data_IF_198363389746
#
_entry.id   IF_198363389746
#
_cell.length_a   1.000
_cell.length_b   1.000
_cell.length_c   1.000
_cell.angle_alpha   90.00
_cell.angle_beta   90.00
_cell.angle_gamma   90.00
#
_symmetry.space_group_name_H-M   'P 1'
#
loop_
_entity.id
_entity.type
_entity.pdbx_description
1 polymer ?
#
# COMPACT_ATOMS: atom_id res chain seq x y z
N UNK A 1 4.15 9.22 19.64
CA UNK A 1 4.08 10.90 19.90
C UNK A 1 2.28 11.13 19.58
N UNK A 2 1.51 11.26 20.82
CA UNK A 2 0.45 11.44 20.32
C UNK A 2 0.04 13.16 20.06
N UNK A 3 -0.73 13.63 19.42
CA UNK A 3 -0.80 15.31 19.25
C UNK A 3 -2.32 15.16 18.94
N UNK A 4 -3.11 15.69 19.83
CA UNK A 4 -4.27 16.68 19.84
C UNK A 4 -4.76 17.77 18.70
N UNK A 5 -4.86 18.12 18.06
CA UNK A 5 -5.49 19.58 17.28
C UNK A 5 -6.74 19.63 17.74
N UNK A 6 -6.86 21.03 17.94
CA UNK A 6 -8.21 21.90 18.62
C UNK A 6 -8.96 22.16 17.33
N UNK A 7 -10.12 21.34 16.59
CA UNK A 7 -10.96 21.49 15.20
C UNK A 7 -11.63 22.59 15.64
N UNK A 8 -12.56 23.37 14.73
CA UNK A 8 -13.46 24.64 14.29
C UNK A 8 -13.84 24.70 15.87
N UNK A 9 -14.08 25.31 16.13
CA UNK A 9 -13.50 26.96 15.66
C UNK A 9 -12.33 27.35 15.70
N UNK A 10 -11.25 26.46 16.53
CA UNK A 10 -10.04 27.19 16.85
C UNK A 10 -9.32 26.78 15.48
N UNK A 11 -8.96 25.48 14.66
CA UNK A 11 -8.79 25.58 13.36
C UNK A 11 -9.67 24.51 12.77
N UNK A 12 -9.46 25.24 11.42
CA UNK A 12 -10.52 24.17 9.94
C UNK A 12 -9.32 23.16 9.10
N UNK A 13 -7.88 23.02 9.93
CA UNK A 13 -7.64 22.21 9.45
C UNK A 13 -7.12 20.68 9.36
N UNK A 14 -8.11 20.25 10.34
CA UNK A 14 -8.05 18.84 10.73
C UNK A 14 -9.90 18.55 10.78
N UNK A 15 -9.58 17.16 10.66
CA UNK A 15 -10.96 16.42 10.59
C UNK A 15 -11.25 15.89 11.78
N UNK A 16 -12.75 16.19 12.38
CA UNK A 16 -13.46 15.53 13.59
C UNK A 16 -14.76 14.97 13.34
N UNK A 17 -15.37 15.17 11.97
CA UNK A 17 -16.52 14.48 11.67
C UNK A 17 -16.21 13.11 10.97
N UNK A 18 -15.66 12.16 11.75
CA UNK A 18 -15.03 11.09 11.43
C UNK A 18 -16.19 10.05 10.65
N UNK A 19 -17.83 10.15 11.15
CA UNK A 19 -18.94 9.23 10.08
C UNK A 19 -18.85 10.05 8.32
N UNK A 20 -18.87 10.89 9.00
CA UNK A 20 -19.64 11.91 7.60
C UNK A 20 -18.02 11.56 6.27
N UNK A 21 -17.37 11.86 7.12
CA UNK A 21 -15.97 11.78 6.38
C UNK A 21 -15.18 10.05 5.81
N UNK A 22 -15.43 9.30 6.48
CA UNK A 22 -15.84 7.93 6.10
C UNK A 22 -16.81 7.51 4.87
N UNK A 23 -17.66 7.97 5.02
CA UNK A 23 -18.78 7.50 4.39
C UNK A 23 -18.52 8.61 2.90
N UNK A 24 -17.80 9.74 2.80
CA UNK A 24 -17.42 10.24 1.43
C UNK A 24 -15.98 10.62 1.29
N UNK A 25 -15.27 9.81 1.79
CA UNK A 25 -14.01 10.09 1.39
C UNK A 25 -12.67 9.01 1.92
N UNK A 26 -13.68 7.63 2.45
CA UNK A 26 -12.65 6.55 2.57
C UNK A 26 -13.22 5.19 2.01
N UNK A 27 -13.09 5.10 1.09
CA UNK A 27 -13.13 3.64 0.21
C UNK A 27 -12.92 1.70 0.88
N UNK A 28 -11.82 2.87 2.14
CA UNK A 28 -11.70 1.16 2.98
C UNK A 28 -12.84 1.03 4.36
N UNK A 29 -13.51 1.79 4.48
CA UNK A 29 -14.80 2.17 5.26
C UNK A 29 -15.84 0.70 4.79
N UNK A 30 -15.91 0.52 3.84
CA UNK A 30 -17.20 -0.52 3.34
C UNK A 30 -16.77 -1.81 3.49
N UNK A 31 -17.24 -2.78 4.15
CA UNK A 31 -17.14 -3.80 3.60
C UNK A 31 -17.68 -5.09 2.80
N UNK A 32 -16.84 -5.46 1.65
CA UNK A 32 -17.05 -6.18 0.68
C UNK A 32 -16.55 -7.56 0.45
N UNK A 33 -16.99 -8.70 -0.31
CA UNK A 33 -16.07 -9.72 -0.14
C UNK A 33 -14.66 -9.40 -0.41
N UNK A 34 -14.24 -8.57 -1.57
CA UNK A 34 -13.01 -8.16 -1.87
C UNK A 34 -12.43 -6.62 -1.27
N UNK A 35 -13.03 -6.53 0.19
CA UNK A 35 -13.22 -4.81 0.93
C UNK A 35 -11.22 -5.40 1.66
N UNK A 36 -10.41 -4.46 1.32
CA UNK A 36 -9.28 -4.12 1.60
C UNK A 36 -9.86 -4.09 3.55
N UNK A 37 -8.81 -4.24 4.61
CA UNK A 37 -9.54 -4.07 5.83
C UNK A 37 -9.81 -2.42 5.99
N UNK A 38 -11.16 -3.05 6.77
CA UNK A 38 -11.59 -1.57 7.40
C UNK A 38 -10.80 -0.49 8.19
N UNK A 39 -10.79 0.21 7.64
CA UNK A 39 -9.60 1.81 8.32
C UNK A 39 -10.61 2.89 8.57
N UNK A 40 -10.13 3.11 9.53
CA UNK A 40 -10.91 4.79 9.80
C UNK A 40 -10.01 5.75 9.12
N UNK A 41 -10.82 7.24 8.48
CA UNK A 41 -10.65 7.85 8.13
C UNK A 41 -9.08 8.23 8.21
N UNK A 42 -7.98 8.63 7.55
CA UNK A 42 -6.97 8.84 7.65
C UNK A 42 -6.35 10.08 6.59
N UNK A 43 -5.89 10.91 6.57
CA UNK A 43 -5.15 11.99 5.37
C UNK A 43 -4.93 11.07 4.66
N UNK A 44 -4.11 9.55 4.63
CA UNK A 44 -3.56 8.41 3.70
C UNK A 44 -5.11 7.84 2.92
N UNK A 45 -6.07 7.55 3.87
CA UNK A 45 -7.38 7.30 3.30
C UNK A 45 -7.80 7.84 2.15
N UNK A 46 -7.92 9.15 2.73
CA UNK A 46 -8.47 10.18 2.09
C UNK A 46 -7.24 11.05 0.72
N UNK A 47 -6.33 10.37 0.88
CA UNK A 47 -5.58 10.67 -0.66
C UNK A 47 -5.76 9.85 -1.09
N UNK A 48 -5.90 8.17 -1.23
CA UNK A 48 -5.85 7.45 -1.88
C UNK A 48 -7.24 7.36 -2.38
N UNK A 49 -8.32 7.76 -1.85
CA UNK A 49 -9.66 7.59 -2.26
C UNK A 49 -9.67 8.70 -3.58
N UNK A 50 -9.40 10.21 -3.29
CA UNK A 50 -9.09 11.56 -4.00
C UNK A 50 -8.58 11.37 -5.39
N UNK A 51 -7.14 10.29 -4.92
CA UNK A 51 -6.65 9.58 -6.67
C UNK A 51 -7.25 9.25 -7.08
N UNK A 52 -7.77 8.06 -6.84
CA UNK A 52 -8.86 7.01 -7.65
C UNK A 52 -9.75 7.36 -8.20
N UNK A 53 -10.50 8.43 -7.54
CA UNK A 53 -11.75 9.05 -8.52
C UNK A 53 -11.23 10.09 -9.43
N UNK A 54 -9.97 10.38 -9.59
CA UNK A 54 -9.63 11.33 -10.50
C UNK A 54 -8.79 10.18 -11.97
N UNK A 55 -8.44 9.46 -11.59
CA UNK A 55 -8.20 8.07 -12.23
C UNK A 55 -9.29 7.66 -13.23
N UNK A 56 -9.83 7.10 -11.95
CA UNK A 56 -11.27 6.79 -13.05
C UNK A 56 -12.12 7.55 -13.72
N UNK A 57 -12.23 8.72 -13.40
CA UNK A 57 -13.25 9.57 -14.03
C UNK A 57 -12.37 9.91 -15.36
N UNK A 58 -10.68 9.89 -15.40
CA UNK A 58 -10.09 10.58 -16.80
C UNK A 58 -9.46 9.17 -17.47
N UNK A 59 -9.40 8.00 -16.78
CA UNK A 59 -8.88 7.15 -17.39
C UNK A 59 -9.57 6.04 -18.11
N UNK A 60 -10.40 6.41 -17.06
CA UNK A 60 -12.37 5.07 -17.50
C UNK A 60 -12.00 3.64 -16.86
N UNK A 61 -11.04 3.41 -15.88
CA UNK A 61 -9.61 2.68 -15.53
C UNK A 61 -9.62 2.55 -13.95
N UNK A 62 -9.83 1.66 -13.36
CA UNK A 62 -9.44 1.53 -11.64
C UNK A 62 -7.65 1.63 -11.44
N UNK A 63 -6.74 1.95 -10.47
CA UNK A 63 -5.49 2.49 -10.49
C UNK A 63 -5.53 0.97 -9.38
N UNK A 64 -4.73 -0.66 -9.67
CA UNK A 64 -4.46 -1.47 -9.53
C UNK A 64 -3.13 -1.20 -8.10
N UNK A 65 -2.71 0.25 -7.46
CA UNK A 65 -2.38 0.04 -6.44
C UNK A 65 -3.39 1.00 -5.68
N UNK A 66 -4.61 1.34 -5.58
CA UNK A 66 -5.42 2.03 -4.95
C UNK A 66 -6.72 1.04 -5.09
N UNK A 67 -7.32 1.64 -3.84
CA UNK A 67 -8.60 1.41 -3.53
C UNK A 67 -9.95 1.47 -4.54
N UNK A 68 -10.93 0.50 -4.97
CA UNK A 68 -11.51 1.55 -6.10
C UNK A 68 -12.65 2.36 -5.28
N UNK A 69 -12.73 3.22 -6.34
CA UNK A 69 -14.11 4.06 -6.21
C UNK A 69 -14.99 3.74 -5.15
N UNK A 70 -16.30 2.94 -5.82
CA UNK A 70 -17.15 2.32 -5.45
C UNK A 70 -16.81 1.00 -4.50
N UNK A 71 -16.57 0.57 -3.65
CA UNK A 71 -16.45 -0.52 -2.82
C UNK A 71 -17.24 -1.52 -3.41
N UNK A 72 -18.86 -1.25 -3.47
CA UNK A 72 -20.17 -1.95 -3.57
C UNK A 72 -19.96 -2.70 -5.08
N UNK A 73 -18.76 -1.90 -5.59
CA UNK A 73 -19.44 -2.84 -6.97
C UNK A 73 -17.50 -3.18 -7.20
N UNK A 74 -17.73 -5.27 -7.23
CA UNK A 74 -17.21 -5.58 -7.56
C UNK A 74 -16.08 -5.46 -9.13
N UNK A 75 -15.10 -5.39 -9.03
CA UNK A 75 -14.06 -4.82 -10.16
C UNK A 75 -13.07 -6.07 -11.55
N UNK A 76 -14.09 -7.24 -10.90
CA UNK A 76 -13.67 -8.22 -11.51
C UNK A 76 -14.60 -9.00 -12.28
N UNK A 77 -16.02 -8.38 -12.00
CA UNK A 77 -17.82 -9.28 -12.64
C UNK A 77 -18.51 -8.07 -12.87
N UNK A 78 -18.49 -6.54 -12.42
CA UNK A 78 -19.34 -5.84 -12.74
C UNK A 78 -19.14 -4.27 -12.35
N UNK A 79 -17.82 -3.91 -12.86
CA UNK A 79 -17.51 -2.58 -12.67
C UNK A 79 -18.05 -1.57 -13.42
N UNK A 80 -17.90 -0.26 -13.61
CA UNK A 80 -17.95 0.56 -14.47
C UNK A 80 -16.66 1.21 -14.80
N UNK A 81 -15.55 0.63 -13.93
CA UNK A 81 -14.61 0.87 -14.16
C UNK A 81 -13.69 0.13 -14.31
N UNK A 82 -13.30 -0.92 -14.94
CA UNK A 82 -12.31 -2.43 -15.53
C UNK A 82 -10.92 -1.92 -14.38
N UNK A 83 -10.12 -2.54 -13.81
CA UNK A 83 -8.63 -2.33 -13.31
C UNK A 83 -7.69 -1.90 -14.89
N UNK A 84 -7.05 -0.68 -14.51
CA UNK A 84 -6.23 -0.37 -15.55
C UNK A 84 -4.90 -1.71 -16.16
N UNK A 85 -5.46 -2.04 -17.27
CA UNK A 85 -4.24 -2.74 -18.16
C UNK A 85 -2.52 -2.04 -17.70
N UNK A 86 -2.17 -2.71 -17.17
CA UNK A 86 -0.27 -2.80 -16.48
C UNK A 86 0.50 -3.52 -17.41
N UNK A 87 0.45 -3.82 -18.58
CA UNK A 87 1.74 -4.30 -19.82
C UNK A 87 2.32 -3.84 -20.04
N UNK A 88 3.46 -4.20 -20.00
CA UNK A 88 5.16 -3.76 -20.51
C UNK A 88 5.19 -4.69 -21.68
N UNK A 89 5.77 -3.67 -22.66
CA UNK A 89 6.00 -4.38 -24.23
C UNK A 89 7.42 -4.22 -24.30
N UNK A 90 7.98 -5.12 -23.98
CA UNK A 90 9.63 -5.69 -24.25
C UNK A 90 10.37 -5.23 -25.71
N UNK A 91 9.34 -5.47 -26.57
CA UNK A 91 9.92 -5.40 -28.17
C UNK A 91 9.93 -3.99 -28.18
N UNK A 92 9.01 -2.95 -28.11
CA UNK A 92 8.90 -1.60 -27.83
C UNK A 92 9.22 -1.22 -26.99
N UNK A 93 9.42 -1.48 -25.56
CA UNK A 93 10.48 -0.75 -24.18
C UNK A 93 8.96 0.65 -23.52
N UNK A 94 7.93 0.06 -23.74
CA UNK A 94 6.35 0.44 -23.60
C UNK A 94 5.69 -0.17 -23.10
N UNK A 95 5.20 0.81 -21.97
CA UNK A 95 4.00 0.45 -21.19
C UNK A 95 2.89 0.99 -21.60
N UNK A 96 1.62 0.43 -21.65
CA UNK A 96 -0.32 -0.07 -22.33
C UNK A 96 -0.52 1.55 -22.19
N UNK A 97 -1.19 2.46 -22.88
CA UNK A 97 -1.95 3.30 -22.88
C UNK A 97 -2.55 3.82 -21.57
N UNK A 98 -3.39 2.48 -21.03
CA UNK A 98 -3.98 2.56 -19.75
C UNK A 98 -2.73 3.35 -18.67
N UNK A 99 -1.42 2.42 -18.37
CA UNK A 99 -0.59 3.06 -17.37
C UNK A 99 -0.08 3.91 -17.20
N UNK A 100 -0.03 4.47 -18.40
CA UNK A 100 0.59 5.99 -18.62
C UNK A 100 -0.42 6.87 -18.76
N UNK A 101 -1.86 6.56 -18.75
CA UNK A 101 -3.24 7.61 -18.23
C UNK A 101 -2.93 7.23 -16.63
N UNK A 102 -2.78 6.32 -15.68
CA UNK A 102 -2.82 6.09 -14.46
C UNK A 102 -2.05 6.51 -13.99
N UNK A 103 -0.64 6.63 -14.70
CA UNK A 103 0.16 7.17 -13.81
C UNK A 103 0.37 8.92 -14.09
N UNK A 104 0.15 9.37 -15.28
CA UNK A 104 0.17 10.85 -15.54
C UNK A 104 -1.43 11.31 -14.57
N UNK A 105 -2.64 10.84 -14.45
CA UNK A 105 -3.76 10.62 -13.65
C UNK A 105 -3.74 11.08 -12.06
N UNK A 106 -2.62 10.29 -11.61
CA UNK A 106 -1.89 9.92 -10.66
C UNK A 106 -1.91 11.14 -9.93
N UNK A 107 -0.26 11.79 -10.62
CA UNK A 107 0.85 12.66 -10.94
C UNK A 107 -0.28 14.13 -10.37
N UNK A 108 -1.34 14.28 -11.34
CA UNK A 108 -1.83 15.47 -11.44
C UNK A 108 -2.51 15.66 -10.49
N UNK A 109 -3.12 14.84 -9.95
CA UNK A 109 -4.11 14.66 -8.63
C UNK A 109 -3.38 14.65 -7.39
N UNK A 110 -2.20 14.57 -7.37
CA UNK A 110 -1.80 14.44 -5.89
C UNK A 110 -1.68 15.64 -4.69
N UNK A 111 -1.16 17.02 -5.56
CA UNK A 111 -1.43 18.34 -5.07
C UNK A 111 -2.97 18.48 -4.78
N UNK A 112 -3.99 18.62 -5.73
CA UNK A 112 -4.83 18.62 -5.48
C UNK A 112 -5.88 17.96 -4.73
N UNK A 113 -5.50 16.97 -4.43
CA UNK A 113 -5.87 15.90 -3.21
C UNK A 113 -5.08 16.14 -1.96
N UNK A 114 -3.81 16.04 -1.78
CA UNK A 114 -3.56 17.02 -0.58
C UNK A 114 -3.77 18.02 -0.15
N UNK A 115 -4.19 19.09 -0.69
CA UNK A 115 -4.95 20.48 -0.46
C UNK A 115 -6.09 19.77 0.17
N UNK A 116 -6.47 18.66 -0.72
CA UNK A 116 -8.26 18.54 -0.23
C UNK A 116 -8.05 17.70 1.16
N UNK A 117 -7.39 17.06 1.41
CA UNK A 117 -7.54 16.19 2.74
C UNK A 117 -6.89 16.32 3.96
N UNK A 118 -7.99 16.71 4.81
CA UNK A 118 -7.54 16.80 6.59
C UNK A 118 -6.59 15.67 6.79
N UNK A 119 -6.15 16.12 7.93
CA UNK A 119 -4.87 15.30 8.81
C UNK A 119 -6.58 14.80 9.90
N UNK A 120 -6.29 13.82 10.80
CA UNK A 120 -6.54 13.63 11.65
C UNK A 120 -6.85 14.74 12.71
N UNK A 121 -7.71 14.81 13.94
CA UNK A 121 -7.72 15.71 14.77
C UNK A 121 -7.14 15.29 16.23
N UNK A 122 -7.09 13.52 16.02
CA UNK A 122 -6.10 12.94 16.88
C UNK A 122 -5.03 11.64 16.05
N UNK A 123 -4.19 12.54 16.06
CA UNK A 123 -2.51 11.84 15.65
C UNK A 123 -1.67 10.82 16.54
N UNK A 124 -1.40 9.44 16.54
CA UNK A 124 -0.25 8.41 16.59
C UNK A 124 0.67 8.69 15.79
N UNK A 125 2.25 9.12 16.15
CA UNK A 125 3.05 9.15 15.15
C UNK A 125 3.96 8.26 16.22
N UNK A 126 4.46 6.87 15.65
CA UNK A 126 5.10 5.83 15.67
C UNK A 126 6.68 6.33 15.19
N UNK A 127 7.99 6.82 16.05
CA UNK A 127 9.25 7.19 15.96
C UNK A 127 9.64 5.47 16.37
N UNK A 128 10.29 4.87 15.21
CA UNK A 128 11.02 3.92 15.75
C UNK A 128 12.29 3.87 15.73
N UNK A 129 12.26 3.32 17.08
CA UNK A 129 14.12 2.95 17.05
C UNK A 129 14.70 1.62 16.90
N UNK A 130 15.28 1.46 15.60
CA UNK A 130 16.02 0.47 15.26
C UNK A 130 17.12 0.50 15.73
N UNK A 131 17.73 -0.88 15.92
CA UNK A 131 18.74 -1.24 16.21
C UNK A 131 18.74 -3.13 16.06
N UNK A 132 19.29 -3.07 14.64
CA UNK A 132 19.84 -4.42 14.40
C UNK A 132 21.35 -5.36 14.96
N UNK A 133 21.13 -6.63 15.19
CA UNK A 133 21.88 -7.15 15.49
C UNK A 133 22.43 -8.33 14.62
N UNK A 134 23.73 -9.07 14.43
CA UNK A 134 23.90 -10.22 13.55
C UNK A 134 23.27 -11.46 13.99
N UNK A 135 22.61 -12.00 13.00
CA UNK A 135 21.38 -13.13 13.47
C UNK A 135 21.72 -14.34 12.28
N UNK A 136 22.16 -15.60 12.43
CA UNK A 136 22.34 -16.41 13.74
C UNK A 136 23.65 -15.86 14.22
N UNK A 137 23.81 -16.51 15.42
CA UNK A 137 25.44 -15.76 16.47
C UNK A 137 25.85 -17.15 15.97
N UNK A 138 27.43 -16.83 15.65
CA UNK A 138 28.09 -17.77 15.50
C UNK A 138 28.28 -19.46 16.37
N UNK A 139 27.73 -19.71 17.16
CA UNK A 139 27.55 -21.00 18.88
C UNK A 139 26.14 -21.61 17.62
N UNK A 140 25.19 -20.93 17.15
CA UNK A 140 23.92 -21.30 16.83
C UNK A 140 24.06 -21.54 15.21
N UNK A 141 24.74 -21.01 14.68
CA UNK A 141 24.75 -21.05 13.08
C UNK A 141 24.52 -22.44 12.72
N UNK A 142 25.33 -23.46 12.74
CA UNK A 142 25.32 -24.84 12.04
C UNK A 142 23.15 -25.47 12.26
N UNK A 143 22.82 -24.91 13.49
CA UNK A 143 21.74 -25.58 14.19
C UNK A 143 20.60 -24.86 13.61
N UNK A 144 20.64 -23.43 13.21
CA UNK A 144 19.83 -22.40 12.70
C UNK A 144 19.43 -23.03 11.00
N UNK A 145 20.78 -23.34 10.61
CA UNK A 145 20.89 -23.57 9.60
C UNK A 145 20.21 -24.76 9.04
N UNK A 146 20.38 -25.59 10.06
CA UNK A 146 19.34 -26.84 10.04
C UNK A 146 18.35 -26.89 9.37
N UNK A 147 17.61 -26.13 10.27
CA UNK A 147 16.52 -26.05 11.10
C UNK A 147 15.70 -25.66 9.94
N UNK A 148 16.66 -24.26 9.10
CA UNK A 148 16.18 -23.30 8.15
C UNK A 148 15.95 -24.62 6.96
N UNK A 149 16.81 -25.19 6.22
CA UNK A 149 17.40 -26.20 5.42
C UNK A 149 15.89 -27.30 5.72
N UNK A 150 15.52 -27.83 7.02
CA UNK A 150 14.33 -28.63 7.16
C UNK A 150 13.09 -28.22 6.97
N UNK A 151 12.54 -26.71 6.89
CA UNK A 151 11.25 -26.68 7.11
C UNK A 151 11.11 -25.84 4.93
N UNK A 152 12.11 -25.65 4.77
CA UNK A 152 12.11 -25.01 3.14
C UNK A 152 13.30 -25.94 2.47
N UNK A 153 12.51 -26.87 1.56
CA UNK A 153 12.67 -27.39 0.52
C UNK A 153 13.92 -26.86 -0.16
N UNK A 154 13.12 -25.50 -1.18
CA UNK A 154 13.52 -24.51 -1.79
C UNK A 154 15.48 -24.20 -1.43
N UNK A 155 15.36 -23.66 -0.43
CA UNK A 155 16.49 -23.15 0.29
C UNK A 155 17.78 -23.92 0.26
N UNK A 156 16.92 -25.47 0.91
CA UNK A 156 17.48 -26.73 0.78
C UNK A 156 18.81 -27.08 -0.39
N UNK A 157 17.62 -27.12 -1.18
CA UNK A 157 18.10 -27.44 -2.78
C UNK A 157 18.80 -26.07 -3.53
N UNK A 158 19.18 -24.96 -2.83
CA UNK A 158 19.66 -23.72 -3.11
C UNK A 158 21.12 -24.17 -2.14
N UNK A 159 21.09 -24.23 -1.02
CA UNK A 159 22.61 -24.08 -0.34
C UNK A 159 23.08 -25.51 -0.42
N UNK A 160 22.79 -26.65 -0.78
CA UNK A 160 23.25 -27.47 -1.50
C UNK A 160 23.86 -27.66 -2.59
N UNK A 161 23.61 -26.92 -3.47
CA UNK A 161 24.45 -26.31 -4.42
C UNK A 161 25.34 -25.88 -4.64
N UNK A 162 25.77 -24.77 -3.60
CA UNK A 162 26.67 -23.73 -3.16
C UNK A 162 27.89 -24.69 -2.60
N UNK A 163 28.98 -23.91 -2.96
CA UNK A 163 30.64 -24.39 -2.41
C UNK A 163 30.31 -24.12 -1.04
N UNK A 164 31.38 -24.47 -0.45
CA UNK A 164 31.22 -24.64 1.28
C UNK A 164 31.55 -22.89 1.76
N UNK A 165 32.81 -22.11 0.64
CA UNK A 165 32.82 -20.76 1.11
C UNK A 165 31.47 -19.87 0.96
N UNK A 166 30.55 -20.12 0.00
CA UNK A 166 29.56 -19.69 -0.66
C UNK A 166 28.04 -20.04 0.65
N UNK A 167 27.92 -20.94 0.92
CA UNK A 167 27.37 -21.16 1.97
C UNK A 167 26.99 -20.35 3.01
N UNK A 168 28.70 -19.66 3.74
CA UNK A 168 28.82 -18.99 4.57
C UNK A 168 27.98 -17.78 4.77
N UNK A 169 28.24 -17.39 2.91
CA UNK A 169 27.93 -16.12 2.76
C UNK A 169 26.72 -15.87 2.21
N UNK A 170 25.42 -16.81 2.20
CA UNK A 170 23.86 -16.82 1.55
C UNK A 170 23.58 -16.29 3.11
N UNK A 171 23.84 -17.21 4.24
CA UNK A 171 23.61 -17.15 5.40
C UNK A 171 23.82 -15.88 6.51
N UNK A 172 24.62 -14.97 5.84
CA UNK A 172 24.85 -13.30 6.42
C UNK A 172 24.74 -12.05 5.22
#
# INVERSE_FOLDING_TARGET
VYTKRLSYPYAEDCQNEYLTANKKYNMYSVVSNYSLPSVNYSKTACMKTCIQRRVEKRCLCSSPNLPISDPTVDPLYNSSYSICSYEYNSTTSTISTQAKCAQSAEKNAFSDCTALCKQDCDEYDYVPSLSHSMWPSDAYEDDSQQQIMSYNKNIRDTVNRLHHGERKSFMR
#
